data_IF_861359220465
#
_entry.id   IF_861359220465
#
_cell.length_a   1.000
_cell.length_b   1.000
_cell.length_c   1.000
_cell.angle_alpha   90.00
_cell.angle_beta   90.00
_cell.angle_gamma   90.00
#
_symmetry.space_group_name_H-M   'P 1'
#
loop_
_entity.id
_entity.type
_entity.pdbx_description
1 polymer ?
#
# COMPACT_ATOMS: atom_id res chain seq x y z
N UNK A 1 10.87 -18.38 6.59
CA UNK A 1 10.99 -18.00 5.71
C UNK A 1 12.79 -18.05 4.95
N UNK A 2 13.13 -18.86 3.70
CA UNK A 2 14.47 -18.87 3.58
C UNK A 2 14.65 -17.52 2.39
N UNK A 3 15.22 -16.78 3.20
CA UNK A 3 15.88 -15.56 2.22
C UNK A 3 17.24 -16.49 1.35
N UNK A 4 17.11 -16.31 0.38
CA UNK A 4 18.25 -15.98 -0.85
C UNK A 4 18.45 -14.28 -1.32
N UNK A 5 19.79 -14.27 -1.05
CA UNK A 5 19.95 -12.42 -1.63
C UNK A 5 18.97 -11.77 -1.30
N UNK A 6 18.13 -11.59 -0.28
CA UNK A 6 17.39 -10.38 0.32
C UNK A 6 15.80 -10.67 -0.14
N UNK A 7 15.55 -11.71 -0.81
CA UNK A 7 14.18 -11.84 -1.58
C UNK A 7 13.51 -13.34 -1.00
N UNK A 8 12.50 -12.94 -0.06
CA UNK A 8 11.43 -14.50 -0.37
C UNK A 8 11.27 -15.27 -1.33
N UNK A 9 11.02 -16.42 -1.28
CA UNK A 9 10.93 -17.67 -2.43
C UNK A 9 9.50 -17.10 -2.93
N UNK A 10 8.39 -16.77 -3.12
CA UNK A 10 7.77 -16.18 -3.31
C UNK A 10 8.35 -14.97 -4.10
N UNK A 11 8.71 -14.26 -4.01
CA UNK A 11 8.93 -12.64 -4.60
C UNK A 11 10.29 -13.40 -5.74
N UNK A 12 11.12 -14.17 -5.45
CA UNK A 12 11.60 -15.09 -6.66
C UNK A 12 10.79 -15.43 -7.72
N UNK A 13 9.94 -15.94 -7.48
CA UNK A 13 9.11 -16.78 -8.71
C UNK A 13 8.21 -15.97 -9.42
N UNK A 14 8.01 -14.34 -8.55
CA UNK A 14 6.77 -13.61 -9.01
C UNK A 14 7.61 -12.11 -9.72
N UNK A 15 7.25 -12.20 -10.76
CA UNK A 15 7.57 -11.01 -11.82
C UNK A 15 6.72 -9.57 -11.19
N UNK A 16 6.99 -9.36 -9.71
CA UNK A 16 5.89 -8.23 -9.79
C UNK A 16 6.95 -6.76 -10.17
N UNK A 17 6.22 -5.47 -10.35
CA UNK A 17 5.61 -4.53 -10.73
C UNK A 17 6.95 -3.37 -10.17
N UNK A 18 7.08 -3.67 -8.23
CA UNK A 18 7.51 -3.07 -7.98
C UNK A 18 9.01 -3.91 -7.26
N UNK A 19 9.69 -2.56 -7.12
CA UNK A 19 11.08 -2.76 -7.05
C UNK A 19 11.71 -3.78 -5.29
N UNK A 20 10.89 -3.03 -4.51
CA UNK A 20 10.81 -3.86 -2.80
C UNK A 20 10.28 -3.50 -1.91
N UNK A 21 9.81 -4.35 -1.30
CA UNK A 21 8.64 -4.55 -0.22
C UNK A 21 9.24 -4.19 1.45
N UNK A 22 8.61 -3.63 2.03
CA UNK A 22 8.79 -3.91 3.27
C UNK A 22 7.92 -3.93 4.40
N UNK A 23 8.25 -5.19 5.02
CA UNK A 23 7.23 -5.66 6.22
C UNK A 23 7.42 -5.27 7.61
N UNK A 24 6.73 -4.61 8.02
CA UNK A 24 6.63 -4.12 9.84
C UNK A 24 6.58 -5.17 10.37
N UNK A 25 5.33 -5.86 10.54
CA UNK A 25 4.67 -6.84 11.49
C UNK A 25 4.15 -8.18 10.76
N UNK A 26 4.67 -9.28 11.48
CA UNK A 26 4.32 -10.70 10.94
C UNK A 26 2.73 -10.59 11.34
N UNK A 27 1.62 -10.87 10.33
CA UNK A 27 0.05 -11.42 10.70
C UNK A 27 -0.01 -12.80 11.58
N UNK A 28 0.26 -12.41 13.03
CA UNK A 28 -0.05 -12.89 14.08
C UNK A 28 -2.07 -13.21 14.52
N UNK A 29 -1.87 -13.10 15.64
CA UNK A 29 -3.09 -13.36 15.89
C UNK A 29 -2.87 -12.14 16.82
N UNK A 30 -2.54 -11.50 17.12
CA UNK A 30 -2.33 -10.00 17.90
C UNK A 30 -2.60 -9.01 17.25
N UNK A 31 -1.72 -9.16 15.89
CA UNK A 31 -1.72 -8.00 15.03
C UNK A 31 -2.96 -8.11 13.85
N UNK A 32 -3.97 -9.23 13.68
CA UNK A 32 -5.17 -9.83 12.84
C UNK A 32 -6.01 -8.78 13.97
N UNK A 33 -6.04 -8.97 15.20
CA UNK A 33 -7.23 -8.02 16.24
C UNK A 33 -7.06 -6.70 16.27
N UNK A 34 -6.01 -6.02 16.17
CA UNK A 34 -5.31 -5.09 16.16
C UNK A 34 -5.97 -4.38 14.57
N UNK A 35 -5.82 -4.87 13.57
CA UNK A 35 -6.10 -4.78 12.31
C UNK A 35 -7.63 -4.80 11.79
N UNK A 36 -8.03 -5.69 12.14
CA UNK A 36 -9.33 -5.20 12.47
C UNK A 36 -9.81 -4.41 13.52
N UNK A 37 -9.73 -3.87 14.20
CA UNK A 37 -9.79 -3.13 15.10
C UNK A 37 -9.85 -1.60 14.32
N UNK A 38 -8.51 -1.35 13.86
CA UNK A 38 -9.08 -0.34 12.87
C UNK A 38 -9.21 -0.35 12.09
N UNK A 39 -10.15 -1.23 11.27
CA UNK A 39 -10.33 -1.32 10.08
C UNK A 39 -11.64 -1.30 10.24
N UNK A 40 -12.83 -1.83 11.41
CA UNK A 40 -14.36 -2.04 11.69
C UNK A 40 -14.73 -1.36 12.91
N UNK A 41 -13.80 -0.76 13.52
CA UNK A 41 -14.40 -0.72 15.35
C UNK A 41 -13.64 1.03 15.61
N UNK A 42 -13.79 1.58 14.58
CA UNK A 42 -13.75 3.08 14.57
C UNK A 42 -11.90 3.43 15.15
N UNK A 43 -11.24 2.24 15.13
CA UNK A 43 -10.02 2.66 16.02
C UNK A 43 -9.02 3.84 15.23
N UNK A 44 -9.68 4.52 14.84
CA UNK A 44 -8.53 5.17 13.65
C UNK A 44 -6.83 6.04 14.19
N UNK A 45 -7.21 6.40 15.54
CA UNK A 45 -6.01 6.70 16.07
C UNK A 45 -4.73 5.90 16.24
N UNK A 46 -5.20 4.68 15.71
CA UNK A 46 -4.13 3.68 15.66
C UNK A 46 -3.27 3.90 14.14
N UNK A 47 -3.98 4.78 13.49
CA UNK A 47 -2.87 4.94 12.17
C UNK A 47 -1.73 5.76 12.79
N UNK A 48 -2.12 6.53 13.61
CA UNK A 48 -0.45 7.14 14.07
C UNK A 48 0.20 6.42 14.73
N UNK A 49 0.02 5.12 15.49
CA UNK A 49 1.21 4.14 16.20
C UNK A 49 1.45 3.24 15.03
N UNK A 50 0.73 2.86 13.45
CA UNK A 50 1.35 2.36 12.38
C UNK A 50 2.31 2.97 11.50
N UNK A 51 2.10 4.45 11.18
CA UNK A 51 2.83 5.13 11.27
C UNK A 51 4.51 5.46 11.74
N UNK A 52 4.24 5.40 13.08
CA UNK A 52 5.33 5.49 13.45
C UNK A 52 6.34 4.00 13.43
N UNK A 53 5.61 3.42 13.65
CA UNK A 53 6.15 1.99 13.20
C UNK A 53 6.81 1.47 11.55
N UNK A 54 5.89 2.34 11.33
CA UNK A 54 6.67 2.24 9.46
C UNK A 54 7.78 2.82 9.57
N UNK A 55 7.48 4.15 10.20
CA UNK A 55 9.19 5.21 10.26
C UNK A 55 10.38 4.39 10.57
N UNK A 56 9.99 3.79 11.72
CA UNK A 56 11.23 2.79 12.45
C UNK A 56 11.42 1.95 11.62
N UNK A 57 10.80 0.90 11.13
CA UNK A 57 11.50 -0.04 10.08
C UNK A 57 12.33 0.80 8.80
N UNK A 58 11.74 1.59 8.60
CA UNK A 58 12.28 1.95 7.10
C UNK A 58 13.62 3.34 7.17
N UNK A 59 13.53 3.81 8.07
CA UNK A 59 14.43 5.28 8.36
C UNK A 59 15.45 4.77 7.79
N UNK A 60 16.30 3.63 7.91
CA UNK A 60 17.61 3.03 8.34
C UNK A 60 17.76 2.96 6.72
N UNK A 61 16.86 2.58 5.28
CA UNK A 61 17.09 1.94 4.72
C UNK A 61 17.63 3.08 3.62
N UNK A 62 17.69 3.75 3.54
CA UNK A 62 18.70 5.27 2.76
C UNK A 62 17.57 5.09 1.25
N UNK A 63 16.55 5.20 1.17
CA UNK A 63 14.76 4.94 0.63
C UNK A 63 15.33 6.17 -0.28
N UNK A 64 15.62 6.41 -1.55
CA UNK A 64 15.52 7.88 -2.02
C UNK A 64 14.40 7.81 -2.96
N UNK A 65 13.19 8.41 -2.24
CA UNK A 65 11.78 8.20 -2.38
C UNK A 65 11.60 10.19 -2.28
N UNK A 66 10.65 10.22 -3.25
CA UNK A 66 10.14 11.71 -3.85
C UNK A 66 8.51 11.72 -3.08
N UNK A 67 7.86 10.40 -3.36
CA UNK A 67 6.39 10.58 -3.02
C UNK A 67 5.79 9.69 -1.97
N UNK A 68 4.69 9.68 -1.02
CA UNK A 68 4.45 8.48 -0.54
C UNK A 68 2.77 8.51 -0.97
N UNK A 69 2.47 7.47 -1.05
CA UNK A 69 1.07 7.12 -1.83
C UNK A 69 0.84 6.37 -1.23
N UNK A 70 -0.88 6.65 -0.19
CA UNK A 70 -1.51 5.24 0.14
C UNK A 70 -2.66 4.79 -0.67
N UNK A 71 -2.51 3.47 -0.78
CA UNK A 71 -3.46 2.60 -1.48
C UNK A 71 -4.66 3.05 -1.00
N UNK A 72 -5.87 3.49 -2.05
CA UNK A 72 -6.89 3.81 -1.96
C UNK A 72 -7.61 2.63 -1.64
N UNK A 73 -8.67 2.80 -0.76
CA UNK A 73 -9.61 1.76 -0.51
C UNK A 73 -10.92 2.56 -1.50
N UNK A 74 -12.25 1.83 -1.69
CA UNK A 74 -13.19 2.18 -2.69
C UNK A 74 -14.07 3.51 -1.47
N UNK A 75 -14.90 3.88 -2.07
CA UNK A 75 -15.62 5.18 -1.66
C UNK A 75 -16.85 4.45 -0.50
N UNK A 76 -16.99 3.65 -1.04
CA UNK A 76 -18.07 2.65 -0.28
C UNK A 76 -18.00 2.33 1.08
N UNK A 77 -16.40 1.53 1.28
CA UNK A 77 -15.61 1.26 2.26
C UNK A 77 -15.27 1.93 2.80
N UNK A 78 -15.10 3.46 2.58
CA UNK A 78 -14.41 4.73 3.16
C UNK A 78 -16.02 5.42 4.29
N UNK A 79 -16.80 5.55 3.33
CA UNK A 79 -17.60 5.71 4.32
C UNK A 79 -18.65 5.31 5.29
N UNK A 80 -18.32 3.43 4.94
CA UNK A 80 -18.54 3.21 5.85
C UNK A 80 -17.78 3.46 6.98
N UNK A 81 -16.75 3.32 6.76
CA UNK A 81 -15.61 3.21 7.49
C UNK A 81 -14.84 4.42 8.21
N UNK A 82 -15.75 5.81 7.92
CA UNK A 82 -14.84 7.37 8.01
C UNK A 82 -13.75 7.55 7.44
N UNK A 83 -12.89 6.30 7.25
CA UNK A 83 -11.35 6.80 6.99
C UNK A 83 -11.15 5.98 6.25
N UNK A 84 -10.11 6.36 4.97
CA UNK A 84 -8.79 5.42 4.10
C UNK A 84 -7.48 5.18 5.61
N UNK A 85 -7.71 4.04 5.89
CA UNK A 85 -6.98 3.58 7.19
C UNK A 85 -5.18 3.60 6.46
N UNK A 86 -5.22 3.64 5.19
CA UNK A 86 -3.61 3.57 4.66
C UNK A 86 -3.09 5.12 4.65
N UNK A 87 -3.92 6.03 4.49
CA UNK A 87 -4.05 7.48 4.38
C UNK A 87 -3.35 8.17 6.03
N UNK A 88 -4.46 6.99 6.95
CA UNK A 88 -3.90 7.65 8.24
C UNK A 88 -2.12 7.16 8.51
N UNK A 89 -1.57 6.05 7.90
CA UNK A 89 -0.81 5.75 8.27
C UNK A 89 0.66 6.56 7.52
N UNK A 90 -0.10 6.56 6.03
CA UNK A 90 0.93 7.12 4.90
C UNK A 90 1.06 8.74 5.59
N UNK A 91 0.13 9.51 6.62
CA UNK A 91 -0.04 10.62 6.24
C UNK A 91 0.80 10.82 7.59
N UNK A 92 1.39 10.40 8.65
CA UNK A 92 1.75 10.10 9.92
C UNK A 92 3.36 9.81 9.89
N UNK A 93 3.93 9.04 8.73
CA UNK A 93 5.18 8.73 8.43
C UNK A 93 5.59 9.67 7.25
N UNK A 94 4.78 10.48 6.25
CA UNK A 94 5.17 11.55 5.39
C UNK A 94 5.40 12.52 6.71
N UNK A 95 4.81 13.15 7.61
CA UNK A 95 5.07 14.08 8.52
C UNK A 95 6.77 13.94 9.28
N UNK A 96 6.45 12.36 9.71
CA UNK A 96 8.15 12.32 10.74
C UNK A 96 8.81 12.01 9.30
N UNK A 97 9.01 11.60 8.44
CA UNK A 97 9.86 11.44 7.15
C UNK A 97 10.23 13.16 6.23
N UNK A 98 9.20 13.69 6.62
CA UNK A 98 9.51 15.34 5.89
C UNK A 98 9.58 15.21 4.41
N UNK A 99 8.23 14.32 4.10
CA UNK A 99 8.32 13.71 2.60
C UNK A 99 6.61 14.06 2.23
N UNK A 100 6.44 14.40 0.96
CA UNK A 100 5.36 14.82 0.09
C UNK A 100 4.63 13.72 0.57
N UNK A 101 3.18 14.07 0.42
CA UNK A 101 1.88 12.81 0.81
C UNK A 101 0.88 13.35 -0.25
N UNK A 102 0.75 12.41 -1.13
CA UNK A 102 -0.37 12.52 -2.32
C UNK A 102 -1.50 11.37 -2.02
N UNK A 103 -2.18 11.80 -1.61
CA UNK A 103 -3.26 10.80 -1.20
C UNK A 103 -4.63 11.10 -2.35
N UNK A 104 -4.55 11.98 -3.01
CA UNK A 104 -5.59 11.53 -4.41
C UNK A 104 -4.99 11.31 -5.61
N UNK A 105 -3.37 10.64 -5.73
CA UNK A 105 -3.01 10.57 -6.77
C UNK A 105 -3.29 9.02 -7.41
N UNK A 106 -3.70 8.41 -6.49
CA UNK A 106 -4.85 7.09 -7.39
C UNK A 106 -6.14 6.94 -6.73
N UNK A 107 -6.60 6.27 -7.14
CA UNK A 107 -8.57 6.02 -7.68
C UNK A 107 -8.33 4.55 -7.32
N UNK A 108 -9.34 4.05 -5.88
CA UNK A 108 -10.21 2.46 -6.55
C UNK A 108 -11.38 2.80 -7.29
N UNK A 109 -11.32 2.53 -8.79
CA UNK A 109 -12.75 2.92 -9.34
C UNK A 109 -13.68 1.17 -9.62
N UNK A 110 -13.19 0.43 -8.57
CA UNK A 110 -14.36 -0.58 -8.59
C UNK A 110 -14.36 -1.04 -7.46
N UNK A 111 -15.09 -1.49 -6.71
CA UNK A 111 -15.59 -2.60 -5.14
C UNK A 111 -15.48 -3.70 -5.76
N UNK A 112 -14.16 -4.80 -4.86
CA UNK A 112 -13.68 -5.82 -5.39
C UNK A 112 -14.49 -6.93 -4.39
N UNK A 113 -14.96 -7.96 -4.28
CA UNK A 113 -15.31 -8.79 -3.59
C UNK A 113 -14.36 -9.34 -2.68
N UNK A 114 -14.40 -9.49 -1.41
CA UNK A 114 -13.55 -9.83 -0.44
C UNK A 114 -12.68 -10.39 -0.61
N UNK A 115 -11.31 -10.78 -1.32
CA UNK A 115 -9.93 -10.63 -1.42
C UNK A 115 -9.31 -12.43 -0.98
N UNK A 116 -9.83 -12.22 0.31
CA UNK A 116 -9.34 -13.13 1.55
C UNK A 116 -10.16 -14.69 1.08
N UNK A 117 -11.44 -14.77 0.25
CA UNK A 117 -11.93 -15.53 -0.07
C UNK A 117 -11.73 -16.56 -1.63
N UNK A 118 -10.55 -15.18 -2.22
CA UNK A 118 -10.08 -15.82 -3.76
C UNK A 118 -8.35 -16.34 -3.60
N UNK A 119 -8.47 -17.27 -4.62
CA UNK A 119 -6.84 -17.80 -4.94
C UNK A 119 -6.24 -17.03 -5.30
N UNK A 120 -4.82 -17.22 -5.26
CA UNK A 120 -4.04 -15.97 -5.64
C UNK A 120 -4.29 -15.31 -7.21
N UNK A 121 -4.31 -16.23 -8.16
CA UNK A 121 -4.98 -15.96 -9.62
C UNK A 121 -6.17 -15.28 -9.61
N UNK A 122 -7.29 -15.61 -9.19
CA UNK A 122 -8.47 -15.02 -8.61
C UNK A 122 -8.31 -13.19 -8.47
N UNK A 123 -7.41 -12.86 -7.46
CA UNK A 123 -6.76 -11.92 -6.82
C UNK A 123 -6.49 -11.11 -7.76
N UNK A 124 -5.60 -11.78 -8.31
CA UNK A 124 -5.01 -10.78 -9.48
C UNK A 124 -6.06 -10.15 -10.52
N UNK A 125 -6.48 -11.14 -11.18
CA UNK A 125 -7.74 -10.87 -12.32
C UNK A 125 -8.75 -10.05 -11.60
N UNK A 126 -9.07 -9.96 -10.38
CA UNK A 126 -10.29 -8.96 -9.71
C UNK A 126 -9.76 -7.67 -9.36
N UNK A 127 -8.16 -7.09 -9.35
CA UNK A 127 -7.27 -6.30 -9.19
C UNK A 127 -7.10 -5.32 -10.21
N UNK A 128 -7.06 -6.67 -11.33
CA UNK A 128 -6.92 -5.35 -12.75
C UNK A 128 -7.96 -4.54 -13.13
N UNK A 129 -7.65 -3.51 -13.31
CA UNK A 129 -7.93 -2.35 -13.52
C UNK A 129 -9.38 -2.09 -12.33
N UNK A 130 -8.74 -2.56 -11.26
CA UNK A 130 -8.94 -2.13 -9.55
C UNK A 130 -9.05 -0.39 -9.21
N UNK A 131 -7.99 0.37 -10.22
CA UNK A 131 -7.36 0.98 -9.68
C UNK A 131 -7.21 2.16 -10.99
N UNK A 132 -6.76 3.35 -11.16
CA UNK A 132 -6.63 4.49 -11.69
C UNK A 132 -5.67 5.32 -11.14
N UNK A 133 -4.35 5.97 -11.89
CA UNK A 133 -3.79 7.26 -11.80
C UNK A 133 -5.20 8.25 -11.78
N UNK A 134 -4.95 9.18 -11.12
CA UNK A 134 -6.01 10.22 -10.83
C UNK A 134 -4.91 11.77 -12.51
N UNK A 135 -6.20 12.50 -12.59
CA UNK A 135 -5.78 13.54 -13.00
C UNK A 135 -4.15 14.38 -12.50
N UNK A 136 -4.50 15.04 -11.43
CA UNK A 136 -3.27 15.15 -10.34
C UNK A 136 -1.95 14.24 -10.24
N UNK A 137 -2.31 12.82 -10.64
CA UNK A 137 -1.51 11.63 -10.47
C UNK A 137 -0.69 11.73 -11.95
N UNK A 138 -1.14 12.08 -12.71
CA UNK A 138 -0.69 12.00 -14.27
C UNK A 138 0.13 13.05 -14.44
N UNK A 139 -0.39 14.10 -13.70
CA UNK A 139 0.45 15.41 -13.66
C UNK A 139 1.84 15.49 -12.90
N UNK A 140 1.61 14.90 -11.75
CA UNK A 140 2.61 15.81 -10.94
C UNK A 140 3.62 14.21 -10.65
N UNK A 141 3.64 12.96 -11.05
CA UNK A 141 4.19 11.85 -10.43
C UNK A 141 5.16 11.29 -11.73
N UNK A 142 5.23 11.65 -13.21
CA UNK A 142 6.12 11.22 -13.32
C UNK A 142 7.64 11.51 -13.20
N UNK A 143 8.74 10.92 -13.48
CA UNK A 143 10.14 11.03 -12.85
C UNK A 143 9.60 10.61 -11.42
N UNK A 144 9.05 10.44 -10.89
CA UNK A 144 8.89 10.28 -9.22
C UNK A 144 9.05 9.08 -8.75
N UNK A 145 10.16 8.88 -7.28
CA UNK A 145 10.61 7.76 -6.82
C UNK A 145 8.93 7.42 -5.76
N UNK A 146 8.21 6.96 -5.87
CA UNK A 146 6.84 6.63 -5.22
C UNK A 146 7.13 5.30 -3.82
N UNK A 147 6.90 5.46 -2.60
CA UNK A 147 6.88 4.95 -1.69
C UNK A 147 5.12 4.66 -1.63
N UNK A 148 4.85 3.28 -1.82
CA UNK A 148 3.29 2.82 -1.56
C UNK A 148 3.11 2.52 -0.01
N UNK A 149 1.70 2.50 0.48
CA UNK A 149 1.60 2.20 1.90
C UNK A 149 0.44 0.90 1.80
N UNK A 150 0.21 -0.10 2.08
CA UNK A 150 -0.77 -0.64 2.31
C UNK A 150 -0.88 -0.83 3.94
N UNK A 151 -1.84 -1.87 4.13
CA UNK A 151 -2.41 -2.54 5.39
C UNK A 151 -1.77 -4.13 5.27
N UNK A 152 -2.33 -4.48 4.67
CA UNK A 152 -1.59 -5.63 5.13
C UNK A 152 -1.42 -6.36 3.56
N UNK A 153 0.16 -7.16 3.50
CA UNK A 153 0.20 -7.82 2.45
C UNK A 153 0.34 -9.18 2.36
N UNK A 154 -0.60 -9.60 1.64
CA UNK A 154 -0.86 -10.87 0.74
C UNK A 154 0.12 -11.54 -0.36
N UNK A 155 -0.35 -11.40 -1.51
CA UNK A 155 0.53 -11.96 -2.51
C UNK A 155 0.64 -10.99 -2.99
N UNK A 156 0.65 -9.52 -2.58
CA UNK A 156 1.42 -8.46 -3.30
C UNK A 156 0.05 -8.01 -4.21
N UNK A 157 -0.63 -8.65 -4.82
CA UNK A 157 -1.57 -8.20 -6.11
C UNK A 157 -2.10 -7.19 -6.52
N UNK A 158 -2.31 -6.29 -5.06
CA UNK A 158 -2.70 -4.58 -4.96
C UNK A 158 -1.72 -4.16 -5.00
N UNK A 159 -0.55 -4.19 -4.24
CA UNK A 159 0.51 -3.23 -4.75
C UNK A 159 1.01 -3.43 -6.22
N UNK A 160 1.30 -3.99 -6.65
CA UNK A 160 1.66 -4.42 -7.90
C UNK A 160 0.74 -4.04 -9.03
N UNK A 161 -0.50 -4.07 -9.13
CA UNK A 161 -1.36 -3.05 -9.84
C UNK A 161 -1.33 -2.04 -9.68
N UNK A 162 -1.25 -1.31 -8.54
CA UNK A 162 -0.61 0.02 -8.18
C UNK A 162 0.59 0.53 -8.77
N UNK A 163 1.75 -0.33 -8.92
CA UNK A 163 2.94 0.17 -9.09
C UNK A 163 2.70 -0.27 -10.51
N UNK A 164 2.24 -1.16 -11.58
CA UNK A 164 2.16 -1.08 -12.87
C UNK A 164 1.55 -0.03 -13.44
N UNK A 165 0.19 0.53 -12.70
CA UNK A 165 -0.30 2.14 -13.68
C UNK A 165 0.23 3.03 -13.14
N UNK A 166 1.04 3.16 -11.91
CA UNK A 166 2.37 4.38 -11.78
C UNK A 166 3.64 4.26 -12.74
N UNK A 167 4.34 3.05 -13.02
CA UNK A 167 4.99 2.93 -14.12
C UNK A 167 4.64 3.40 -15.60
N UNK A 168 3.16 2.82 -15.67
CA UNK A 168 2.83 3.47 -17.09
C UNK A 168 2.26 4.70 -17.27
N UNK A 169 2.09 5.37 -16.05
CA UNK A 169 1.85 6.80 -15.77
C UNK A 169 3.41 7.65 -16.06
N UNK A 170 4.61 6.88 -16.06
CA UNK A 170 6.08 7.56 -16.05
C UNK A 170 6.50 7.82 -14.34
N UNK A 171 6.01 6.97 -13.91
CA UNK A 171 6.63 7.10 -12.42
C UNK A 171 8.57 6.07 -12.59
N UNK A 172 9.45 6.58 -11.71
CA UNK A 172 10.48 6.29 -12.08
C UNK A 172 10.50 5.27 -11.11
N UNK A 173 9.92 4.36 -10.12
CA UNK A 173 10.36 3.46 -9.12
C UNK A 173 9.18 3.63 -8.29
#
# INVERSE_FOLDING_TARGET
ETYRGGRCYSCMESNHSFRKGYSCLTYGLYEREMILDYKYNGKGYLGKKFGDILFDRIRWENLKIDVIIPIPIHRTRERKRGYNQTELMAARLAQLWGKTLMPDALQRTRETILLRSLSPIERESALRGAFAVTKKGKAELPGKAILLIDDIYTTGATIDECSRILLECGAAA
#
